data_IF_407402135943
#
_entry.id   IF_407402135943
#
_cell.length_a   1.000
_cell.length_b   1.000
_cell.length_c   1.000
_cell.angle_alpha   90.00
_cell.angle_beta   90.00
_cell.angle_gamma   90.00
#
_symmetry.space_group_name_H-M   'P 1'
#
loop_
_entity.id
_entity.type
_entity.pdbx_description
1 polymer ?
#
# COMPACT_ATOMS: atom_id res chain seq x y z
N UNK A 1 -3.24 -9.49 4.30
CA UNK A 1 -3.28 -9.09 5.61
C UNK A 1 -2.20 -10.53 6.52
N UNK A 2 -1.04 -10.07 6.95
CA UNK A 2 -0.07 -11.06 7.54
C UNK A 2 1.11 -11.14 6.54
N UNK A 3 1.75 -10.09 6.16
CA UNK A 3 3.43 -10.02 5.87
C UNK A 3 3.95 -9.05 6.48
N UNK A 4 5.34 -8.78 5.87
CA UNK A 4 6.18 -7.99 6.44
C UNK A 4 5.71 -6.68 7.13
N UNK A 5 5.18 -6.15 5.82
CA UNK A 5 4.55 -4.56 5.46
C UNK A 5 3.44 -4.46 6.30
N UNK A 6 2.81 -5.40 6.31
CA UNK A 6 1.37 -5.20 7.86
C UNK A 6 1.96 -5.22 8.50
N UNK A 7 2.99 -6.20 9.15
CA UNK A 7 3.51 -6.15 10.59
C UNK A 7 4.15 -4.97 11.43
N UNK A 8 5.10 -4.27 10.11
CA UNK A 8 5.66 -3.23 10.50
C UNK A 8 4.74 -1.46 10.83
N UNK A 9 3.42 -1.80 10.14
CA UNK A 9 2.52 -0.28 10.44
C UNK A 9 2.87 0.80 10.23
N UNK A 10 4.29 0.97 9.19
CA UNK A 10 4.89 1.87 8.68
C UNK A 10 4.77 2.76 7.19
N UNK A 11 3.93 1.30 6.34
CA UNK A 11 3.89 0.97 5.21
C UNK A 11 2.45 0.70 4.67
N UNK A 12 1.75 1.77 4.22
CA UNK A 12 0.47 1.83 3.66
C UNK A 12 0.53 1.48 2.67
N UNK A 13 -0.74 1.45 1.81
CA UNK A 13 -1.35 1.37 0.41
C UNK A 13 -0.85 2.67 -0.16
N UNK A 14 -1.03 2.85 -1.23
CA UNK A 14 -0.31 4.03 -1.66
C UNK A 14 0.93 5.50 -1.46
N UNK A 15 1.24 4.63 -0.92
CA UNK A 15 3.03 5.20 -0.55
C UNK A 15 3.74 4.91 -1.54
N UNK A 16 4.80 5.83 -1.69
CA UNK A 16 5.97 6.05 -2.76
C UNK A 16 7.51 5.46 -1.85
N UNK A 17 7.68 4.16 -2.41
CA UNK A 17 8.79 3.57 -1.97
C UNK A 17 9.88 4.75 -2.79
N UNK A 18 10.86 4.96 -2.28
CA UNK A 18 12.14 6.09 -2.72
C UNK A 18 13.38 4.94 -3.05
N UNK A 19 13.70 4.21 -1.59
CA UNK A 19 15.20 3.58 -1.67
C UNK A 19 14.98 2.16 -1.02
N UNK A 20 15.26 1.03 -1.91
CA UNK A 20 15.35 -0.18 -1.06
C UNK A 20 16.96 -0.96 -1.04
N UNK A 21 17.01 -0.96 -0.27
CA UNK A 21 18.64 -1.50 0.75
C UNK A 21 19.58 -0.53 0.39
N UNK A 22 19.46 0.71 0.52
CA UNK A 22 20.99 1.55 0.29
C UNK A 22 20.62 2.40 -1.37
N UNK A 23 19.71 1.93 -2.26
CA UNK A 23 19.56 1.94 -3.70
C UNK A 23 18.36 3.22 -4.17
N UNK A 24 18.62 3.85 -4.47
CA UNK A 24 17.42 4.77 -5.20
C UNK A 24 16.73 4.22 -6.09
N UNK A 25 15.32 4.12 -6.18
CA UNK A 25 14.58 3.55 -7.14
C UNK A 25 14.39 4.29 -8.51
N UNK A 26 14.32 5.70 -8.21
CA UNK A 26 14.63 6.83 -9.45
C UNK A 26 15.22 6.13 -10.68
N UNK A 27 14.71 5.72 -11.74
CA UNK A 27 15.07 5.42 -12.51
C UNK A 27 15.20 4.06 -13.06
N UNK A 28 14.92 3.46 -12.46
CA UNK A 28 15.15 1.49 -12.47
C UNK A 28 13.97 1.12 -13.23
N UNK A 29 14.01 0.23 -13.98
CA UNK A 29 12.97 -0.62 -14.29
C UNK A 29 12.19 -1.75 -13.79
N UNK A 30 10.99 -1.80 -13.51
CA UNK A 30 10.33 -2.92 -12.36
C UNK A 30 10.75 -3.68 -12.15
N UNK A 31 11.08 -4.80 -13.07
CA UNK A 31 11.75 -5.86 -13.00
C UNK A 31 13.12 -5.84 -12.01
N UNK A 32 14.27 -5.13 -12.16
CA UNK A 32 14.74 -4.24 -11.47
C UNK A 32 14.43 -3.87 -9.99
N UNK A 33 13.66 -3.41 -9.85
CA UNK A 33 12.74 -2.75 -8.34
C UNK A 33 12.39 -4.20 -7.79
N UNK A 34 11.65 -5.17 -8.55
CA UNK A 34 11.10 -6.34 -7.74
C UNK A 34 12.67 -7.35 -7.34
N UNK A 35 13.57 -7.01 -7.92
CA UNK A 35 14.55 -8.01 -7.49
C UNK A 35 15.13 -7.09 -6.75
N UNK A 36 15.17 -5.64 -6.01
CA UNK A 36 15.79 -5.58 -4.77
C UNK A 36 14.83 -5.75 -3.71
N UNK A 37 13.53 -5.54 -4.12
CA UNK A 37 12.31 -6.49 -2.87
C UNK A 37 12.97 -7.62 -2.59
N UNK A 38 12.33 -8.38 -3.60
CA UNK A 38 12.44 -9.99 -3.32
C UNK A 38 13.87 -10.28 -2.67
N UNK A 39 14.00 -11.10 -2.58
CA UNK A 39 15.31 -12.01 -1.60
C UNK A 39 15.14 -13.00 -0.95
N UNK A 40 16.10 -13.67 -0.35
CA UNK A 40 15.88 -15.24 0.75
C UNK A 40 14.86 -14.58 1.61
N UNK A 41 14.21 -15.54 2.03
CA UNK A 41 13.51 -15.53 3.03
C UNK A 41 14.11 -15.48 4.30
N UNK A 42 13.80 -14.43 5.78
CA UNK A 42 14.59 -14.86 6.77
C UNK A 42 15.48 -13.36 6.66
N UNK A 43 15.80 -12.66 5.54
CA UNK A 43 16.84 -11.75 5.53
C UNK A 43 15.80 -10.50 5.42
N UNK A 44 16.86 -9.39 6.48
CA UNK A 44 16.10 -8.37 6.37
C UNK A 44 16.48 -7.50 5.33
N UNK A 45 15.40 -6.14 4.74
CA UNK A 45 15.44 -5.39 3.77
C UNK A 45 14.87 -3.88 4.62
N UNK A 46 15.93 -2.87 4.29
CA UNK A 46 15.51 -1.21 4.32
C UNK A 46 15.37 -1.05 3.64
N UNK A 47 13.62 -0.44 3.76
CA UNK A 47 12.87 0.48 2.85
C UNK A 47 12.68 1.90 3.30
N UNK A 48 12.74 3.17 2.12
CA UNK A 48 12.40 4.40 2.95
C UNK A 48 11.89 4.91 1.81
N UNK A 49 10.31 5.04 2.62
CA UNK A 49 9.23 6.09 1.51
C UNK A 49 8.96 7.26 1.89
N UNK A 50 7.42 7.55 1.32
CA UNK A 50 7.06 9.07 1.25
C UNK A 50 5.35 8.34 1.91
N UNK A 51 5.26 8.35 3.09
CA UNK A 51 3.84 8.25 3.15
C UNK A 51 2.46 9.26 2.39
N UNK A 52 1.51 8.71 1.54
CA UNK A 52 0.86 9.04 0.56
C UNK A 52 -0.17 10.53 1.53
N UNK A 53 -0.68 9.90 3.01
CA UNK A 53 -1.88 10.44 3.61
C UNK A 53 -1.06 11.96 3.93
N UNK A 54 0.24 12.02 4.27
CA UNK A 54 0.56 13.68 4.97
C UNK A 54 2.11 14.09 4.24
N UNK A 55 2.24 13.03 3.26
CA UNK A 55 3.77 13.38 2.67
C UNK A 55 5.50 13.24 3.18
N UNK A 56 4.91 12.49 4.98
CA UNK A 56 6.22 12.39 5.63
C UNK A 56 6.99 11.44 5.35
N UNK A 57 8.44 11.07 5.41
CA UNK A 57 9.32 10.47 4.86
C UNK A 57 9.58 9.09 6.31
N UNK A 58 9.84 8.17 5.67
CA UNK A 58 9.80 6.94 6.61
C UNK A 58 11.13 5.83 6.32
N UNK A 59 11.52 5.42 7.32
CA UNK A 59 12.25 4.48 6.69
C UNK A 59 12.04 2.80 7.64
N UNK A 60 11.38 1.94 7.00
CA UNK A 60 11.07 0.79 7.65
C UNK A 60 12.12 -0.52 7.27
N UNK A 61 12.30 -1.64 8.41
CA UNK A 61 13.18 -2.56 8.12
C UNK A 61 12.27 -3.97 8.23
N UNK A 62 12.22 -4.51 6.98
CA UNK A 62 11.16 -5.52 6.64
C UNK A 62 11.88 -7.01 6.87
N UNK A 63 11.36 -7.81 7.35
CA UNK A 63 11.99 -9.51 7.69
C UNK A 63 11.61 -9.75 5.91
N UNK A 64 12.02 -10.74 5.33
CA UNK A 64 11.26 -10.64 4.14
C UNK A 64 10.89 -12.30 4.69
N UNK A 65 9.48 -12.69 4.34
CA UNK A 65 8.68 -13.83 4.93
C UNK A 65 8.86 -15.01 3.56
N UNK A 66 8.20 -16.22 2.95
CA UNK A 66 8.25 -16.44 1.71
C UNK A 66 6.63 -15.87 1.57
N UNK A 67 6.13 -15.50 0.08
CA UNK A 67 5.25 -14.97 -0.01
C UNK A 67 3.75 -16.03 0.28
N UNK A 68 2.53 -16.01 0.25
CA UNK A 68 2.08 -17.23 0.02
C UNK A 68 2.79 -17.72 -1.12
N UNK A 69 2.83 -19.28 -1.23
CA UNK A 69 3.23 -20.01 -1.80
C UNK A 69 2.57 -19.08 -3.62
N UNK A 70 3.26 -19.52 -4.81
CA UNK A 70 2.55 -20.19 -6.15
C UNK A 70 1.53 -21.16 -5.72
N UNK A 71 0.60 -20.85 -5.05
CA UNK A 71 -0.68 -21.19 -4.70
C UNK A 71 -2.04 -20.20 -5.06
N UNK A 72 -1.98 -20.90 -6.69
CA UNK A 72 -3.21 -19.84 -7.51
C UNK A 72 -4.08 -19.20 -6.99
N UNK A 73 -4.73 -20.03 -5.61
CA UNK A 73 -5.96 -19.38 -4.62
C UNK A 73 -5.26 -18.61 -3.67
N UNK A 74 -4.27 -18.00 -3.19
CA UNK A 74 -4.12 -16.86 -2.58
C UNK A 74 -3.88 -15.34 -3.62
N UNK A 75 -3.59 -15.63 -4.93
CA UNK A 75 -3.16 -14.76 -5.65
C UNK A 75 -4.55 -14.18 -6.30
N UNK A 76 -6.15 -15.06 -5.87
CA UNK A 76 -7.09 -14.81 -6.61
C UNK A 76 -7.39 -14.00 -5.20
N UNK A 77 -7.28 -14.57 -3.93
CA UNK A 77 -7.96 -13.97 -2.84
C UNK A 77 -7.57 -12.70 -2.59
N UNK A 78 -5.99 -12.02 -2.89
CA UNK A 78 -5.39 -11.00 -3.13
C UNK A 78 -6.27 -9.67 -4.16
N UNK A 79 -6.70 -10.35 -4.92
CA UNK A 79 -7.07 -9.58 -6.21
C UNK A 79 -8.50 -9.15 -5.87
N UNK A 80 -9.23 -9.81 -5.01
CA UNK A 80 -10.70 -9.70 -4.64
C UNK A 80 -10.62 -8.53 -3.80
N UNK A 81 -9.52 -9.04 -2.51
CA UNK A 81 -9.25 -7.77 -1.62
C UNK A 81 -8.77 -6.25 -1.74
N UNK A 82 -8.58 -6.04 -3.18
CA UNK A 82 -7.91 -5.30 -3.85
C UNK A 82 -9.52 -4.25 -4.38
N UNK A 83 -9.85 -5.16 -5.28
CA UNK A 83 -11.42 -4.96 -5.82
C UNK A 83 -12.42 -4.54 -4.50
N UNK A 84 -12.44 -5.05 -3.22
CA UNK A 84 -13.33 -4.99 -2.31
C UNK A 84 -12.60 -3.18 -1.50
N UNK A 85 -11.78 -3.12 -1.66
CA UNK A 85 -10.84 -2.32 -1.31
C UNK A 85 -10.93 -0.86 -1.95
N UNK A 86 -11.22 -0.53 -3.22
CA UNK A 86 -11.52 0.16 -4.16
C UNK A 86 -13.40 0.26 -4.30
N UNK A 87 -14.04 -0.13 -4.09
CA UNK A 87 -15.38 -0.02 -3.43
C UNK A 87 -15.61 0.46 -2.53
N UNK A 88 -15.25 0.25 -1.45
CA UNK A 88 -15.30 1.00 -0.27
C UNK A 88 -14.96 2.20 0.13
N UNK A 89 -13.61 2.37 -1.23
CA UNK A 89 -13.66 4.28 -1.26
C UNK A 89 -14.50 4.75 -1.91
N UNK A 90 -14.82 4.05 -3.28
CA UNK A 90 -15.96 4.37 -3.64
C UNK A 90 -17.11 5.06 -3.30
N UNK A 91 -17.80 4.16 -2.46
CA UNK A 91 -18.94 4.18 -1.75
C UNK A 91 -18.83 5.30 -0.62
N UNK A 92 -17.81 5.69 -0.45
CA UNK A 92 -17.64 6.13 1.16
C UNK A 92 -17.64 7.83 0.37
N UNK A 93 -16.81 8.12 -1.10
CA UNK A 93 -16.63 9.58 -1.61
C UNK A 93 -18.12 9.55 -2.15
N UNK A 94 -19.40 8.66 -2.33
CA UNK A 94 -20.31 8.84 -2.99
C UNK A 94 -21.11 9.28 -1.36
N UNK A 95 -21.04 8.81 -0.47
CA UNK A 95 -22.19 9.13 0.71
C UNK A 95 -21.59 10.61 1.09
N UNK A 96 -20.36 10.77 1.04
CA UNK A 96 -19.92 12.35 1.69
C UNK A 96 -20.36 13.16 0.14
N UNK A 97 -20.80 13.21 -0.60
CA UNK A 97 -21.38 14.17 -1.74
C UNK A 97 -23.01 14.13 -1.43
N UNK A 98 -23.24 13.12 -0.82
CA UNK A 98 -24.59 13.19 -0.48
C UNK A 98 -24.98 14.15 0.73
N UNK A 99 -23.95 13.67 1.34
CA UNK A 99 -24.15 14.43 2.86
C UNK A 99 -23.90 15.84 2.33
N UNK A 100 -23.35 16.73 1.87
CA UNK A 100 -23.13 17.87 1.41
C UNK A 100 -24.09 18.50 0.72
N UNK A 101 -25.25 17.76 -0.52
CA UNK A 101 -26.06 18.54 -1.31
C UNK A 101 -27.30 18.12 0.12
N UNK A 102 -27.50 17.46 1.11
CA UNK A 102 -28.54 18.09 2.32
C UNK A 102 -27.78 18.72 3.02
N UNK A 103 -27.15 19.24 3.60
CA UNK A 103 -26.43 20.63 4.35
C UNK A 103 -26.62 22.09 3.66
N UNK A 104 -26.34 21.74 1.92
CA UNK A 104 -26.71 23.15 1.78
C UNK A 104 -28.39 23.49 1.65
N UNK A 105 -29.49 22.31 1.35
CA UNK A 105 -30.42 22.83 1.52
C UNK A 105 -31.82 22.97 2.97
N UNK A 106 -30.63 23.00 3.99
CA UNK A 106 -30.93 23.30 5.26
C UNK A 106 -30.75 24.99 5.62
N UNK A 107 -29.87 25.34 5.01
CA UNK A 107 -29.38 26.96 5.06
C UNK A 107 -29.96 28.02 4.34
N UNK A 108 -30.98 27.53 3.92
CA UNK A 108 -31.68 28.83 2.99
C UNK A 108 -33.56 29.28 3.79
N UNK A 109 -33.37 28.99 5.06
CA UNK A 109 -34.76 29.22 5.39
C UNK A 109 -34.70 30.49 6.64
#
# INVERSE_FOLDING_TARGET
SGGPADECSLVAPGDAIVEVGGRTLAGMAVEGVRALIMGPAGTPVTVKGVSCADGSRYVATLVRSRGPSDDPWAAAAARQACDRAERLHADAAELGARLEERGTEAGRL
#
